data_IF_297722397059
#
_entry.id   IF_297722397059
#
_cell.length_a   1.000
_cell.length_b   1.000
_cell.length_c   1.000
_cell.angle_alpha   90.00
_cell.angle_beta   90.00
_cell.angle_gamma   90.00
#
_symmetry.space_group_name_H-M   'P 1'
#
loop_
_entity.id
_entity.type
_entity.pdbx_description
1 polymer ?
#
# COMPACT_ATOMS: atom_id res chain seq x y z
N UNK A 1 -42.06 -29.14 6.30
CA UNK A 1 -41.28 -28.52 6.90
C UNK A 1 -39.60 -29.08 6.36
N UNK A 2 -39.13 -28.89 4.88
CA UNK A 2 -38.17 -28.97 4.46
C UNK A 2 -36.83 -28.55 5.21
N UNK A 3 -35.60 -28.53 6.06
CA UNK A 3 -34.77 -28.35 5.94
C UNK A 3 -33.27 -28.19 5.03
N UNK A 4 -33.13 -27.06 4.31
CA UNK A 4 -32.40 -26.45 3.31
C UNK A 4 -30.91 -27.16 3.93
N UNK A 5 -29.99 -27.90 3.15
CA UNK A 5 -29.04 -28.05 3.66
C UNK A 5 -28.05 -26.59 3.58
N UNK A 6 -27.45 -26.34 4.61
CA UNK A 6 -26.73 -25.27 4.56
C UNK A 6 -25.46 -26.01 4.06
N UNK A 7 -24.61 -25.56 3.10
CA UNK A 7 -23.61 -25.80 2.05
C UNK A 7 -23.04 -24.98 2.46
N UNK A 8 -21.72 -25.08 3.49
CA UNK A 8 -20.47 -24.64 3.69
C UNK A 8 -20.24 -23.40 2.50
N UNK A 9 -20.50 -22.89 2.04
CA UNK A 9 -19.48 -21.09 1.43
C UNK A 9 -18.50 -21.11 2.46
N UNK A 10 -17.31 -21.81 2.12
CA UNK A 10 -15.89 -21.52 2.31
C UNK A 10 -15.86 -19.72 1.61
N UNK A 11 -16.23 -19.08 2.21
CA UNK A 11 -15.75 -17.41 1.62
C UNK A 11 -14.43 -17.42 2.18
N UNK A 12 -13.43 -18.07 1.82
CA UNK A 12 -12.24 -17.19 1.65
C UNK A 12 -12.22 -17.00 0.28
N UNK A 13 -12.38 -15.45 0.50
CA UNK A 13 -12.07 -14.37 -0.17
C UNK A 13 -10.54 -13.89 -0.17
N UNK A 14 -9.60 -14.78 -0.51
CA UNK A 14 -8.41 -14.43 -0.42
C UNK A 14 -8.16 -13.29 -1.71
N UNK A 15 -7.79 -12.44 -1.31
CA UNK A 15 -7.30 -11.18 -2.25
C UNK A 15 -5.89 -11.52 -1.91
N UNK A 16 -5.47 -11.32 -3.30
CA UNK A 16 -4.05 -11.08 -3.69
C UNK A 16 -3.35 -9.41 -3.50
N UNK A 17 -1.99 -9.83 -3.07
CA UNK A 17 -1.67 -8.61 -2.81
C UNK A 17 -2.13 -7.16 -4.01
N UNK A 18 -2.03 -7.86 -5.17
CA UNK A 18 -2.30 -6.97 -6.58
C UNK A 18 -3.78 -6.73 -6.21
N UNK A 19 -4.57 -7.60 -6.06
CA UNK A 19 -6.41 -7.09 -5.59
C UNK A 19 -6.10 -5.89 -4.91
N UNK A 20 -5.29 -6.07 -3.13
CA UNK A 20 -5.86 -5.24 -2.36
C UNK A 20 -4.68 -3.73 -2.88
N UNK A 21 -3.67 -3.88 -3.63
CA UNK A 21 -3.30 -2.36 -4.24
C UNK A 21 -4.06 -2.01 -5.62
N UNK A 22 -5.10 -2.42 -5.66
CA UNK A 22 -6.16 -1.91 -6.88
C UNK A 22 -7.09 -1.00 -5.87
N UNK A 23 -8.09 -1.81 -5.40
CA UNK A 23 -8.91 -1.00 -4.23
C UNK A 23 -7.74 0.24 -3.56
N UNK A 24 -6.72 -0.09 -3.48
CA UNK A 24 -6.03 0.90 -2.52
C UNK A 24 -5.76 1.93 -3.08
N UNK A 25 -5.20 1.61 -4.57
CA UNK A 25 -4.97 2.88 -5.56
C UNK A 25 -6.38 3.59 -6.39
N UNK A 26 -7.83 3.23 -6.14
CA UNK A 26 -8.75 3.71 -6.18
C UNK A 26 -9.23 4.64 -5.35
N UNK A 27 -9.33 4.04 -4.11
CA UNK A 27 -9.60 4.87 -2.75
C UNK A 27 -8.90 6.38 -2.28
N UNK A 28 -7.29 6.01 -2.61
CA UNK A 28 -6.82 7.07 -2.61
C UNK A 28 -6.70 8.28 -3.96
N UNK A 29 -7.24 7.83 -5.41
CA UNK A 29 -7.52 8.66 -6.35
C UNK A 29 -8.63 8.92 -6.07
N UNK A 30 -9.70 8.33 -5.23
CA UNK A 30 -11.14 9.13 -4.41
C UNK A 30 -11.06 10.18 -3.67
N UNK A 31 -9.82 10.29 -2.82
CA UNK A 31 -9.57 11.13 -2.09
C UNK A 31 -8.66 12.41 -2.86
N UNK A 32 -8.48 12.21 -4.12
CA UNK A 32 -8.04 13.29 -4.45
C UNK A 32 -6.35 13.52 -4.38
N UNK A 33 -5.53 12.42 -3.92
CA UNK A 33 -4.35 11.64 -3.74
C UNK A 33 -4.07 11.01 -4.93
N UNK A 34 -2.70 10.91 -5.00
CA UNK A 34 -2.02 10.07 -6.28
C UNK A 34 -1.13 8.85 -5.15
N UNK A 35 -0.90 8.06 -6.28
CA UNK A 35 0.08 6.54 -5.53
C UNK A 35 0.72 5.92 -6.32
N UNK A 36 1.61 5.25 -5.66
CA UNK A 36 2.83 4.48 -6.85
C UNK A 36 3.15 3.21 -5.68
N UNK A 37 2.66 1.90 -6.19
CA UNK A 37 2.87 1.06 -5.85
C UNK A 37 4.00 0.42 -5.89
N UNK A 38 4.75 -0.39 -5.35
CA UNK A 38 6.09 -1.33 -5.23
C UNK A 38 7.30 0.43 -5.40
N UNK A 39 6.93 0.88 -4.15
CA UNK A 39 8.17 1.99 -4.33
C UNK A 39 9.39 1.90 -3.71
N UNK A 40 10.30 1.70 -3.98
CA UNK A 40 11.92 1.71 -3.42
C UNK A 40 12.38 3.03 -2.53
N UNK A 41 11.98 2.43 -1.74
CA UNK A 41 13.19 3.66 -0.51
C UNK A 41 14.53 3.93 -0.19
N UNK A 42 14.77 4.74 0.30
CA UNK A 42 16.17 5.01 0.22
C UNK A 42 16.60 3.97 1.04
N UNK A 43 16.12 3.56 2.11
CA UNK A 43 16.96 2.43 3.05
C UNK A 43 16.98 1.09 2.07
N UNK A 44 16.36 0.72 0.83
CA UNK A 44 16.81 -0.20 0.13
C UNK A 44 15.55 -0.98 0.31
N UNK A 45 14.60 -0.68 1.19
CA UNK A 45 13.39 -1.00 1.43
C UNK A 45 12.31 -0.94 0.09
N UNK A 46 11.49 -1.65 -0.47
CA UNK A 46 10.25 -1.01 -0.97
C UNK A 46 8.75 -1.14 -0.32
N UNK A 47 8.14 0.07 -0.11
CA UNK A 47 6.37 0.41 0.52
C UNK A 47 5.60 -0.62 -0.94
N UNK A 48 4.79 -1.16 -0.36
CA UNK A 48 4.13 -1.75 -1.03
C UNK A 48 2.97 -0.85 -2.34
N UNK A 49 2.68 0.54 -1.07
CA UNK A 49 2.41 1.55 -1.70
C UNK A 49 2.87 2.90 -1.44
N UNK A 50 3.28 3.96 -1.96
CA UNK A 50 3.01 4.78 -1.40
C UNK A 50 2.70 6.44 -2.15
N UNK A 51 1.37 6.85 -1.25
CA UNK A 51 0.54 8.00 -1.40
C UNK A 51 1.24 9.36 -1.20
N UNK A 52 0.55 10.17 -2.02
CA UNK A 52 0.75 11.36 -1.56
C UNK A 52 -0.09 12.62 -1.86
N UNK A 53 -0.93 13.26 -0.79
CA UNK A 53 -2.08 14.38 -1.09
C UNK A 53 -0.98 15.49 -1.45
N UNK A 54 -2.02 16.51 -1.56
CA UNK A 54 -2.10 17.92 -2.10
C UNK A 54 -1.61 18.58 -1.49
N UNK A 55 -1.52 18.68 -0.01
CA UNK A 55 -0.86 19.12 1.29
C UNK A 55 0.92 18.89 1.08
N UNK A 56 1.41 17.48 0.57
CA UNK A 56 2.68 17.20 0.10
C UNK A 56 2.84 15.94 1.43
N UNK A 57 2.03 15.79 1.96
CA UNK A 57 2.26 14.88 3.03
C UNK A 57 2.11 13.25 2.45
N UNK A 58 2.42 12.33 2.72
CA UNK A 58 3.16 11.04 2.56
C UNK A 58 2.22 10.15 3.19
N UNK A 59 1.82 9.32 2.57
CA UNK A 59 1.38 7.88 3.61
C UNK A 59 1.67 6.57 2.54
N UNK A 60 2.56 5.97 3.47
CA UNK A 60 2.93 4.38 3.41
C UNK A 60 1.54 3.72 3.70
N UNK A 61 1.34 2.36 2.63
CA UNK A 61 0.61 1.19 2.92
C UNK A 61 1.08 0.49 2.56
N UNK A 62 1.20 -0.78 3.84
CA UNK A 62 2.06 -2.05 3.38
C UNK A 62 0.80 -3.50 3.92
N UNK A 63 0.84 -3.99 2.60
CA UNK A 63 -0.27 -5.04 2.50
C UNK A 63 0.20 -6.62 3.28
N UNK A 64 -0.93 -7.12 3.88
CA UNK A 64 -0.43 -8.33 4.76
C UNK A 64 -2.14 -8.71 3.97
N UNK A 65 -1.61 -9.98 2.86
CA UNK A 65 -2.39 -10.68 2.27
C UNK A 65 -2.85 -12.24 3.73
N UNK A 66 -1.97 -12.27 4.35
CA UNK A 66 -2.70 -12.95 5.81
C UNK A 66 -1.55 -12.88 6.54
N UNK A 67 -2.17 -13.60 7.74
CA UNK A 67 -1.40 -13.77 9.08
C UNK A 67 0.41 -13.93 9.42
N UNK A 68 0.05 -15.24 8.30
CA UNK A 68 2.43 -15.66 7.84
C UNK A 68 2.79 -14.78 8.17
N UNK A 69 2.79 -13.52 6.50
CA UNK A 69 3.26 -12.23 5.95
C UNK A 69 3.51 -11.32 7.21
N UNK A 70 2.65 -11.14 8.01
CA UNK A 70 2.36 -10.21 9.03
C UNK A 70 3.42 -10.69 10.34
N UNK A 71 3.12 -11.80 10.94
CA UNK A 71 4.12 -12.48 11.60
C UNK A 71 5.74 -12.33 10.95
N UNK A 72 5.99 -12.69 10.48
CA UNK A 72 7.24 -12.49 9.40
C UNK A 72 7.80 -11.34 8.93
N UNK A 73 6.80 -10.29 9.34
CA UNK A 73 7.78 -8.82 8.95
C UNK A 73 8.20 -7.80 10.60
N UNK A 74 9.13 -8.37 10.39
CA UNK A 74 9.75 -7.23 11.80
C UNK A 74 10.23 -6.06 11.53
N UNK A 75 10.28 -5.55 10.06
CA UNK A 75 10.62 -4.65 9.48
C UNK A 75 10.00 -3.45 8.91
N UNK A 76 8.69 -3.39 9.28
CA UNK A 76 8.06 -2.18 8.89
C UNK A 76 8.36 -0.95 9.53
N UNK A 77 8.64 -0.90 10.65
CA UNK A 77 9.29 0.29 11.44
C UNK A 77 10.35 1.13 10.33
N UNK A 78 10.43 0.51 9.74
CA UNK A 78 12.10 0.83 8.45
C UNK A 78 11.21 1.85 7.70
N UNK A 79 10.02 1.61 7.38
CA UNK A 79 9.06 2.98 6.63
C UNK A 79 8.69 3.92 7.35
N UNK A 80 8.85 4.07 9.04
CA UNK A 80 7.92 5.03 9.26
C UNK A 80 9.11 6.68 9.21
N UNK A 81 10.26 6.70 9.04
CA UNK A 81 10.90 7.88 8.64
C UNK A 81 10.49 8.61 7.56
N UNK A 82 9.80 7.65 6.43
CA UNK A 82 9.42 7.99 4.87
C UNK A 82 8.12 7.89 4.83
N UNK A 83 7.58 8.49 5.75
CA UNK A 83 5.84 9.10 5.62
C UNK A 83 5.78 9.65 6.39
N UNK A 84 4.20 10.48 6.50
CA UNK A 84 3.98 11.04 7.69
C UNK A 84 2.93 10.04 8.30
N UNK A 85 2.31 9.32 7.66
CA UNK A 85 0.98 8.19 7.66
C UNK A 85 0.89 6.72 7.54
N UNK A 86 1.17 6.12 8.35
CA UNK A 86 1.25 4.82 7.92
C UNK A 86 0.50 3.84 8.24
N UNK A 87 -0.22 2.84 7.00
CA UNK A 87 -1.18 1.38 7.29
C UNK A 87 -0.70 0.70 6.85
N UNK A 88 -1.54 -0.59 7.71
CA UNK A 88 -1.62 -1.48 7.29
C UNK A 88 -2.85 -1.67 6.83
N UNK A 89 -2.58 -2.62 5.15
CA UNK A 89 -3.79 -2.75 4.49
C UNK A 89 -3.86 -4.32 4.55
N UNK A 90 -5.37 -5.04 4.67
CA UNK A 90 -5.42 -6.24 4.68
C UNK A 90 -6.87 -6.31 4.01
N UNK A 91 -7.22 -7.76 4.02
CA UNK A 91 -8.52 -8.19 3.77
C UNK A 91 -9.71 -8.25 4.93
N UNK A 92 -10.70 -8.47 4.41
CA UNK A 92 -11.84 -8.70 5.69
C UNK A 92 -11.76 -9.86 6.00
N UNK A 93 -11.05 -10.87 5.74
CA UNK A 93 -10.86 -11.92 6.60
C UNK A 93 -9.41 -12.00 7.36
N UNK A 94 -8.78 -11.11 7.64
CA UNK A 94 -7.52 -10.69 7.82
C UNK A 94 -7.83 -10.83 9.89
N UNK A 95 -7.59 -11.44 10.69
CA UNK A 95 -7.50 -11.03 12.46
C UNK A 95 -7.04 -10.07 12.61
N UNK A 96 -7.73 -8.80 12.73
CA UNK A 96 -7.44 -7.36 12.74
C UNK A 96 -6.51 -7.48 14.04
N UNK A 97 -6.72 -7.55 15.39
CA UNK A 97 -6.47 -7.55 16.59
C UNK A 97 -4.94 -7.86 16.79
N UNK A 98 -4.12 -8.35 15.54
CA UNK A 98 -2.95 -8.95 15.47
C UNK A 98 -2.10 -7.47 14.79
N UNK A 99 -2.60 -5.90 14.54
CA UNK A 99 -2.06 -5.76 14.20
C UNK A 99 -1.86 -4.57 15.30
N UNK A 100 -0.53 -3.87 15.33
CA UNK A 100 -0.28 -2.97 16.59
C UNK A 100 -1.61 -1.73 16.49
N UNK A 101 -1.89 -1.49 17.87
CA UNK A 101 -2.55 -0.26 18.08
C UNK A 101 -2.43 0.97 17.63
N UNK A 102 -0.99 1.50 17.56
CA UNK A 102 -0.70 2.12 17.26
C UNK A 102 0.05 2.49 15.78
N UNK A 103 -0.60 1.48 14.78
CA UNK A 103 -1.04 1.65 13.07
C UNK A 103 -2.30 1.63 12.75
N UNK A 104 -2.53 2.67 12.19
CA UNK A 104 -3.45 2.19 11.13
C UNK A 104 -3.75 1.30 10.25
N UNK A 105 -4.96 0.91 10.00
CA UNK A 105 -5.36 -0.05 9.61
C UNK A 105 -6.11 0.27 8.40
N UNK A 106 -6.58 -0.63 6.99
CA UNK A 106 -7.31 -0.73 5.95
C UNK A 106 -7.93 -1.71 5.67
N UNK A 107 -9.31 -1.79 5.79
CA UNK A 107 -9.76 -2.97 4.77
C UNK A 107 -9.90 -2.72 3.19
N UNK A 108 -9.50 -3.72 2.40
CA UNK A 108 -9.16 -3.16 1.39
C UNK A 108 -9.81 -4.37 0.46
N UNK A 109 -10.44 -4.49 -0.92
CA UNK A 109 -10.64 -5.59 -1.75
C UNK A 109 -10.39 -5.47 -3.39
N UNK A 110 -10.54 -5.92 -3.94
CA UNK A 110 -9.86 -5.21 -5.64
C UNK A 110 -11.03 -4.07 -6.05
N UNK A 111 -11.95 -3.61 -5.50
CA UNK A 111 -13.11 -2.83 -5.60
C UNK A 111 -12.86 -1.58 -4.92
N UNK A 112 -12.76 -1.28 -3.38
CA UNK A 112 -12.84 -0.58 -2.59
C UNK A 112 -11.81 -0.73 -1.49
N UNK A 113 -11.76 0.37 -0.91
CA UNK A 113 -10.81 0.38 0.60
C UNK A 113 -11.74 1.10 1.50
N UNK A 114 -11.27 1.07 3.16
CA UNK A 114 -11.66 1.68 4.30
C UNK A 114 -10.56 1.64 5.15
N UNK A 115 -10.69 2.85 5.92
CA UNK A 115 -10.24 3.25 6.90
C UNK A 115 -10.69 2.65 8.15
N UNK A 116 -10.57 2.04 8.95
CA UNK A 116 -11.49 1.60 9.82
C UNK A 116 -10.45 1.49 11.08
N UNK A 117 -9.26 1.85 11.38
CA UNK A 117 -8.36 2.85 12.18
C UNK A 117 -7.97 3.66 11.56
N UNK A 118 -7.72 4.98 12.01
CA UNK A 118 -7.06 6.11 11.91
C UNK A 118 -5.22 5.75 12.29
N UNK A 119 -4.22 6.50 11.86
CA UNK A 119 -2.97 6.51 12.03
C UNK A 119 -2.88 7.57 13.06
N UNK A 120 -1.72 7.94 14.16
CA UNK A 120 -0.88 8.74 14.35
C UNK A 120 -0.35 9.77 13.37
N UNK A 121 -0.72 10.77 12.76
CA UNK A 121 0.34 11.50 12.04
C UNK A 121 1.56 12.13 12.66
N UNK A 122 2.83 11.68 12.19
CA UNK A 122 4.04 11.71 12.82
C UNK A 122 4.47 12.48 11.52
N UNK A 123 4.81 14.12 11.44
CA UNK A 123 5.53 14.69 10.44
C UNK A 123 7.06 14.60 9.98
N UNK A 124 6.86 13.98 8.62
CA UNK A 124 8.03 13.67 8.25
C UNK A 124 8.94 15.28 8.05
N UNK A 125 10.16 14.88 8.71
CA UNK A 125 11.31 15.97 8.48
C UNK A 125 11.10 16.68 6.59
N UNK A 126 11.27 17.74 7.17
CA UNK A 126 11.59 18.66 5.74
C UNK A 126 12.85 18.28 4.35
N UNK A 127 13.82 18.23 4.96
CA UNK A 127 14.89 17.38 4.39
C UNK A 127 14.48 16.15 3.38
N UNK A 128 13.50 15.27 4.48
CA UNK A 128 13.11 13.86 4.21
C UNK A 128 12.11 14.00 3.10
N UNK A 129 11.39 14.61 3.54
CA UNK A 129 10.60 15.23 2.54
C UNK A 129 10.45 15.74 1.24
N UNK A 130 11.45 16.44 0.81
CA UNK A 130 12.01 17.08 -0.39
C UNK A 130 12.80 15.88 -0.69
N UNK A 131 13.50 14.93 -0.51
CA UNK A 131 14.17 13.96 -1.01
C UNK A 131 12.84 12.94 -1.20
N UNK A 132 11.96 12.51 -0.46
CA UNK A 132 10.91 11.16 -0.77
C UNK A 132 10.25 12.29 -2.57
N UNK A 133 9.74 13.25 -2.09
CA UNK A 133 8.92 13.93 -3.48
C UNK A 133 9.95 14.06 -4.22
N UNK A 134 11.35 14.05 -4.12
CA UNK A 134 11.97 13.81 -5.62
C UNK A 134 12.05 12.91 -6.10
N UNK A 135 11.95 11.91 -5.05
CA UNK A 135 12.38 9.94 -5.97
C UNK A 135 10.76 9.83 -6.39
N UNK A 136 9.60 10.28 -5.67
CA UNK A 136 8.23 9.78 -5.90
C UNK A 136 7.90 10.93 -7.04
N UNK A 137 8.07 12.28 -7.87
CA UNK A 137 8.54 12.31 -8.98
C UNK A 137 9.31 11.43 -9.74
N UNK A 138 10.18 11.25 -9.79
CA UNK A 138 11.36 10.85 -10.47
C UNK A 138 10.41 9.11 -11.32
N UNK A 139 10.70 8.80 -9.99
CA UNK A 139 9.52 7.06 -10.17
C UNK A 139 8.53 7.37 -10.98
N UNK A 140 7.42 8.02 -10.90
CA UNK A 140 6.30 8.19 -11.15
C UNK A 140 6.36 8.50 -12.86
N UNK A 141 7.62 9.55 -13.27
CA UNK A 141 7.71 9.62 -14.47
C UNK A 141 8.37 8.76 -15.36
N UNK A 142 9.59 8.04 -14.70
CA UNK A 142 10.14 7.09 -15.36
C UNK A 142 9.42 5.88 -15.72
N UNK A 143 8.27 5.53 -14.96
CA UNK A 143 6.75 4.76 -15.45
C UNK A 143 6.30 4.81 -16.07
N UNK A 144 5.88 6.11 -16.18
CA UNK A 144 5.24 6.83 -17.71
C UNK A 144 5.42 6.86 -18.65
N UNK A 145 6.76 7.27 -18.71
CA UNK A 145 7.88 7.09 -20.03
C UNK A 145 8.24 6.14 -20.68
N UNK A 146 8.25 4.67 -19.44
CA UNK A 146 8.68 3.13 -19.90
C UNK A 146 6.70 2.40 -20.30
N UNK A 147 5.67 3.23 -19.78
CA UNK A 147 4.56 2.97 -20.47
C UNK A 147 3.85 3.66 -21.93
N UNK A 148 4.80 4.65 -22.05
CA UNK A 148 4.45 5.36 -23.25
C UNK A 148 5.62 5.11 -24.41
N UNK A 149 6.84 4.51 -24.00
CA UNK A 149 7.77 4.42 -24.83
C UNK A 149 7.93 2.94 -24.82
N UNK A 150 7.61 2.18 -25.50
CA UNK A 150 7.88 0.70 -25.51
C UNK A 150 8.21 0.21 -26.68
N UNK A 151 9.56 0.74 -27.47
CA UNK A 151 10.29 0.95 -28.18
C UNK A 151 11.22 -0.60 -27.87
N UNK A 152 11.74 -1.08 -28.78
CA UNK A 152 12.76 -2.03 -28.28
C UNK A 152 13.72 -1.63 -27.13
N UNK A 153 13.91 -1.98 -26.31
CA UNK A 153 14.39 -1.51 -25.18
C UNK A 153 15.97 -1.73 -25.60
N UNK A 154 16.51 -1.25 -26.29
CA UNK A 154 17.87 -1.16 -26.90
C UNK A 154 18.96 -1.56 -25.85
N UNK A 155 19.48 -2.97 -26.42
CA UNK A 155 20.34 -3.36 -25.75
C UNK A 155 21.97 -2.70 -25.01
N UNK A 156 21.94 -2.04 -23.99
CA UNK A 156 23.23 -1.64 -23.62
C UNK A 156 23.92 -2.71 -22.62
N UNK A 157 24.12 -3.80 -23.41
CA UNK A 157 25.33 -4.42 -23.10
C UNK A 157 26.43 -3.49 -23.61
N UNK A 158 26.90 -2.74 -22.22
CA UNK A 158 28.38 -2.68 -21.76
C UNK A 158 28.68 -3.29 -20.57
#
# INVERSE_FOLDING_TARGET
MNAYPTSQINDKNDHTAAALTRGLSRYFRGLGQVCISEFALKNRRRADIVALDQAGFFTIVEIKSGRSDFITDHKWQDYLEFCDRFYFAVDQSFPNEIIPSTCGLIIADEYYAEIIRDCQVDKMHSARRRAMTLRFARTAAQRLTNLTDQGPRRLLSD
#
